data_IF_334354968604
#
_entry.id   IF_334354968604
#
_cell.length_a   1.000
_cell.length_b   1.000
_cell.length_c   1.000
_cell.angle_alpha   90.00
_cell.angle_beta   90.00
_cell.angle_gamma   90.00
#
_symmetry.space_group_name_H-M   'P 1'
#
loop_
_entity.id
_entity.type
_entity.pdbx_description
1 polymer ?
#
# COMPACT_ATOMS: atom_id res chain seq x y z
N UNK A 1 -5.20 14.54 -49.89
CA UNK A 1 -3.55 13.85 -49.41
C UNK A 1 -3.47 14.36 -47.75
N UNK A 2 -2.88 15.42 -47.73
CA UNK A 2 -2.38 16.53 -46.57
C UNK A 2 -3.81 16.42 -45.54
N UNK A 3 -5.08 16.71 -46.24
CA UNK A 3 -6.01 16.54 -44.78
C UNK A 3 -5.97 15.25 -43.95
N UNK A 4 -6.09 14.23 -44.36
CA UNK A 4 -6.08 13.20 -43.54
C UNK A 4 -4.86 12.42 -42.70
N UNK A 5 -3.73 13.20 -42.80
CA UNK A 5 -2.60 12.88 -42.22
C UNK A 5 -2.44 14.27 -41.21
N UNK A 6 -3.05 15.31 -41.35
CA UNK A 6 -3.57 16.01 -39.94
C UNK A 6 -4.41 15.17 -39.02
N UNK A 7 -5.55 14.48 -39.68
CA UNK A 7 -6.61 13.85 -38.93
C UNK A 7 -6.05 12.92 -38.09
N UNK A 8 -5.48 12.30 -38.50
CA UNK A 8 -4.56 10.96 -38.07
C UNK A 8 -3.45 11.74 -37.11
N UNK A 9 -2.39 12.39 -36.76
CA UNK A 9 -2.04 13.09 -36.07
C UNK A 9 -2.61 13.43 -34.83
N UNK A 10 -3.80 14.11 -34.97
CA UNK A 10 -4.50 14.57 -34.17
C UNK A 10 -4.97 13.71 -33.06
N UNK A 11 -5.67 12.24 -33.96
CA UNK A 11 -5.68 10.89 -33.39
C UNK A 11 -4.89 10.65 -32.20
N UNK A 12 -3.50 10.61 -32.83
CA UNK A 12 -2.52 9.82 -32.22
C UNK A 12 -2.20 10.19 -30.99
N UNK A 13 -2.02 11.74 -30.89
CA UNK A 13 -1.88 12.94 -30.14
C UNK A 13 -2.82 12.72 -29.07
N UNK A 14 -4.24 12.36 -28.92
CA UNK A 14 -5.48 12.38 -28.46
C UNK A 14 -5.34 10.57 -27.33
N UNK A 15 -4.96 10.07 -28.49
CA UNK A 15 -4.79 8.68 -27.45
C UNK A 15 -3.18 8.56 -26.26
N UNK A 16 -1.99 9.00 -27.23
CA UNK A 16 -1.21 9.37 -26.34
C UNK A 16 -1.72 10.29 -25.03
N UNK A 17 -2.33 11.18 -25.24
CA UNK A 17 -3.02 12.18 -23.56
C UNK A 17 -3.96 11.04 -22.51
N UNK A 18 -4.50 10.50 -23.40
CA UNK A 18 -5.14 9.51 -22.64
C UNK A 18 -4.54 7.97 -22.17
N UNK A 19 -3.15 7.63 -22.33
CA UNK A 19 -2.15 6.79 -22.55
C UNK A 19 -1.06 7.02 -21.22
N UNK A 20 -1.16 8.40 -20.52
CA UNK A 20 -0.56 8.36 -19.28
C UNK A 20 -1.74 8.05 -17.85
N UNK A 21 -2.74 7.74 -17.77
CA UNK A 21 -3.65 7.10 -16.78
C UNK A 21 -2.94 5.54 -16.67
N UNK A 22 -1.49 5.44 -15.73
CA UNK A 22 -1.71 4.21 -15.14
C UNK A 22 -2.42 4.70 -13.61
N UNK A 23 -3.42 3.57 -13.39
CA UNK A 23 -4.13 3.54 -12.32
C UNK A 23 -3.07 2.28 -11.07
N UNK A 24 -2.74 3.00 -10.43
CA UNK A 24 -1.56 2.23 -9.22
C UNK A 24 -3.07 1.16 -8.99
N UNK A 25 -3.03 -0.10 -9.42
CA UNK A 25 -4.03 -0.93 -8.98
C UNK A 25 -3.71 -1.72 -7.45
N UNK A 26 -4.48 -0.86 -6.15
CA UNK A 26 -4.18 -1.57 -5.26
C UNK A 26 -4.63 -3.39 -4.99
N UNK A 27 -3.47 -3.91 -4.27
CA UNK A 27 -3.41 -5.16 -4.27
C UNK A 27 -4.77 -4.94 -3.19
N UNK A 28 -6.26 -6.27 -3.05
CA UNK A 28 -7.02 -6.30 -2.05
C UNK A 28 -6.49 -7.68 -1.55
N UNK A 29 -6.13 -8.41 -0.43
CA UNK A 29 -5.86 -9.61 0.47
C UNK A 29 -7.32 -10.14 1.59
N UNK A 30 -8.27 -10.96 1.10
CA UNK A 30 -9.17 -11.17 1.36
C UNK A 30 -9.08 -12.65 2.23
N UNK A 31 -8.26 -13.40 1.55
CA UNK A 31 -7.79 -14.62 2.10
C UNK A 31 -6.60 -14.53 3.31
N UNK A 32 -6.76 -15.59 3.98
CA UNK A 32 -5.93 -16.07 5.31
C UNK A 32 -4.27 -16.57 4.55
N UNK A 33 -3.38 -15.21 4.83
CA UNK A 33 -2.04 -15.69 4.70
C UNK A 33 -1.17 -16.00 5.52
N UNK A 34 -0.49 -17.39 5.50
CA UNK A 34 -0.04 -18.10 6.29
C UNK A 34 1.58 -17.74 6.28
N UNK A 35 2.39 -17.74 7.68
CA UNK A 35 3.85 -17.09 7.36
C UNK A 35 4.10 -15.24 7.23
N UNK A 36 5.71 -15.21 7.26
CA UNK A 36 5.23 -13.60 6.76
C UNK A 36 5.54 -13.27 5.82
N UNK A 37 5.04 -12.07 4.98
CA UNK A 37 4.68 -11.56 3.72
C UNK A 37 5.57 -10.29 3.83
N UNK A 38 6.03 -9.82 2.50
CA UNK A 38 6.35 -9.00 2.35
C UNK A 38 5.24 -8.31 1.19
N UNK A 39 4.86 -6.66 1.22
CA UNK A 39 4.07 -6.10 0.56
C UNK A 39 4.72 -4.72 -0.06
N UNK A 40 4.88 -5.28 -1.23
CA UNK A 40 5.68 -4.59 -2.82
C UNK A 40 4.77 -3.21 -3.38
N UNK A 41 3.55 -3.56 -3.02
CA UNK A 41 2.60 -3.07 -4.22
C UNK A 41 1.91 -2.33 -2.93
N UNK A 42 1.17 -0.87 -3.77
CA UNK A 42 0.15 -0.83 -2.24
C UNK A 42 -0.99 -1.85 -2.35
N UNK A 43 -1.77 -2.11 -0.66
CA UNK A 43 -1.90 -3.36 -0.65
C UNK A 43 -3.20 -2.81 0.57
N UNK A 44 -4.34 -3.30 0.23
CA UNK A 44 -5.23 -3.37 1.76
C UNK A 44 -5.50 -4.65 1.86
N UNK A 45 -5.27 -5.35 3.46
CA UNK A 45 -5.55 -5.99 4.00
C UNK A 45 -7.12 -6.36 4.51
N UNK A 46 -8.12 -6.89 4.44
CA UNK A 46 -9.09 -7.24 4.56
C UNK A 46 -9.33 -9.02 5.55
N UNK A 47 -8.49 -9.17 5.48
CA UNK A 47 -8.14 -10.68 6.14
C UNK A 47 -7.03 -10.78 7.49
N UNK A 48 -6.47 -11.92 7.30
CA UNK A 48 -5.26 -12.24 8.70
C UNK A 48 -4.41 -13.03 7.90
N UNK A 49 -3.30 -12.14 8.50
CA UNK A 49 -2.30 -12.79 8.11
C UNK A 49 -1.62 -13.04 9.10
N UNK A 50 -1.07 -14.67 9.04
CA UNK A 50 -0.41 -15.54 9.85
C UNK A 50 1.05 -15.35 10.33
N UNK A 51 1.39 -14.20 10.80
CA UNK A 51 2.97 -13.95 10.46
C UNK A 51 3.54 -12.24 10.68
N UNK A 52 4.63 -12.25 10.40
CA UNK A 52 5.65 -10.82 10.44
C UNK A 52 5.05 -10.12 8.83
N UNK A 53 4.49 -8.42 9.28
CA UNK A 53 4.53 -8.45 7.68
C UNK A 53 5.72 -7.02 7.73
N UNK A 54 6.64 -7.28 6.46
CA UNK A 54 7.29 -5.86 5.91
C UNK A 54 6.86 -5.32 4.93
N UNK A 55 6.85 -4.08 4.42
CA UNK A 55 5.89 -3.01 3.64
C UNK A 55 7.40 -2.37 2.84
N UNK A 56 7.77 -2.53 2.17
CA UNK A 56 8.53 -2.52 1.25
C UNK A 56 8.65 -0.41 0.90
N UNK A 57 9.59 0.08 0.60
CA UNK A 57 9.76 1.34 0.73
C UNK A 57 8.76 2.31 -0.36
N UNK A 58 8.00 3.66 -0.16
CA UNK A 58 7.25 4.26 -0.87
C UNK A 58 5.50 3.32 -0.59
N UNK A 59 5.50 2.29 -0.07
CA UNK A 59 4.28 1.27 -0.73
C UNK A 59 3.42 2.25 0.34
N UNK A 60 2.40 2.23 -0.05
CA UNK A 60 0.91 2.25 1.30
C UNK A 60 0.52 0.89 1.55
N UNK A 61 0.11 0.90 2.50
CA UNK A 61 -0.93 -0.29 3.18
C UNK A 61 -1.82 -0.34 4.03
N UNK A 62 -2.82 -0.41 3.45
CA UNK A 62 -4.23 -0.32 4.00
C UNK A 62 -4.76 -1.85 5.15
N UNK A 63 -4.65 -1.93 6.56
CA UNK A 63 -4.68 -2.64 7.57
C UNK A 63 -5.86 -2.63 7.65
N UNK A 64 -7.17 -2.98 7.46
CA UNK A 64 -8.32 -3.27 8.03
C UNK A 64 -8.62 -4.55 8.96
N UNK A 65 -7.74 -5.24 8.23
CA UNK A 65 -7.84 -6.82 9.06
C UNK A 65 -7.23 -6.84 10.14
N UNK A 66 -5.99 -8.16 10.21
CA UNK A 66 -5.47 -8.53 11.51
C UNK A 66 -4.05 -9.09 11.09
N UNK A 67 -3.08 -8.54 11.53
CA UNK A 67 -1.89 -9.03 11.43
C UNK A 67 -1.56 -9.86 12.88
N UNK A 68 -1.12 -11.13 12.73
CA UNK A 68 -0.77 -11.79 14.21
C UNK A 68 0.68 -11.38 14.35
N UNK A 69 1.69 -11.13 13.54
CA UNK A 69 2.79 -10.99 14.10
C UNK A 69 3.59 -9.88 14.03
N UNK A 70 4.60 -8.97 14.09
CA UNK A 70 5.07 -7.77 13.88
C UNK A 70 4.91 -7.36 12.78
N UNK A 71 4.89 -5.95 12.62
CA UNK A 71 4.70 -4.96 11.12
C UNK A 71 6.09 -3.88 11.23
N UNK A 72 6.44 -4.44 9.88
CA UNK A 72 7.90 -3.58 9.59
C UNK A 72 7.51 -2.33 8.57
N UNK A 73 7.32 -1.07 8.93
CA UNK A 73 7.84 -0.27 7.83
C UNK A 73 8.92 0.52 7.40
N UNK A 74 9.25 0.16 5.81
CA UNK A 74 10.52 0.72 5.68
C UNK A 74 10.18 2.23 4.91
N UNK A 75 11.79 2.80 4.57
CA UNK A 75 11.90 4.16 4.16
C UNK A 75 10.40 4.52 3.36
N UNK A 76 9.76 5.79 3.25
CA UNK A 76 8.88 6.35 3.14
C UNK A 76 7.48 5.60 3.11
N UNK A 77 7.16 4.32 3.13
CA UNK A 77 5.88 3.56 3.67
C UNK A 77 4.78 3.93 4.47
N UNK A 78 3.75 4.00 3.85
CA UNK A 78 2.31 4.64 4.91
C UNK A 78 1.96 3.16 5.54
N UNK A 79 1.67 3.35 6.89
CA UNK A 79 0.27 2.65 6.99
C UNK A 79 -1.15 3.59 7.20
N UNK A 80 -2.34 3.19 6.99
CA UNK A 80 -3.33 3.50 7.16
C UNK A 80 -3.97 1.81 8.31
N UNK A 81 -4.09 1.85 9.16
CA UNK A 81 -4.24 0.82 10.43
C UNK A 81 -6.22 1.27 10.77
N UNK A 82 -6.92 0.60 10.37
CA UNK A 82 -8.37 0.35 10.82
C UNK A 82 -8.41 -1.07 11.43
N UNK A 83 -7.64 -1.62 11.48
CA UNK A 83 -7.34 -3.21 12.00
C UNK A 83 -7.35 -3.56 13.36
N UNK A 84 -6.40 -4.50 13.16
CA UNK A 84 -5.10 -4.88 14.80
C UNK A 84 -3.96 -5.49 13.70
N UNK A 85 -3.11 -5.05 14.99
CA UNK A 85 -1.45 -5.48 15.00
C UNK A 85 -1.45 -6.44 16.04
N UNK A 86 -1.21 -7.51 16.55
CA UNK A 86 -1.13 -8.05 17.73
C UNK A 86 0.69 -8.16 18.31
N UNK A 87 1.05 -7.61 17.36
CA UNK A 87 2.99 -7.50 17.62
C UNK A 87 3.19 -5.86 17.97
N UNK A 88 4.77 -5.83 17.64
CA UNK A 88 5.23 -4.42 17.16
C UNK A 88 4.82 -4.05 15.78
N UNK A 89 4.89 -2.82 16.00
CA UNK A 89 5.50 -1.69 14.55
C UNK A 89 6.62 -1.08 14.90
N UNK A 90 7.42 -1.46 13.97
CA UNK A 90 8.81 -0.91 13.69
C UNK A 90 8.49 0.03 12.55
N UNK A 91 7.99 1.08 12.52
CA UNK A 91 8.57 2.62 12.28
C UNK A 91 9.62 2.79 11.72
N UNK A 92 10.14 2.47 10.48
CA UNK A 92 11.50 2.98 9.78
C UNK A 92 11.03 4.14 8.80
N UNK A 93 9.71 4.45 8.57
CA UNK A 93 9.14 5.04 7.14
C UNK A 93 9.52 6.37 7.24
N UNK A 94 10.43 7.41 8.34
CA UNK A 94 10.59 8.67 8.28
C UNK A 94 9.21 9.47 8.34
N UNK A 95 8.09 8.99 8.24
CA UNK A 95 6.91 9.66 8.24
C UNK A 95 6.23 9.03 10.25
N UNK A 96 5.78 10.02 10.76
CA UNK A 96 5.61 10.00 12.04
C UNK A 96 4.18 8.88 12.05
N UNK A 97 3.65 8.02 12.62
CA UNK A 97 2.73 7.29 12.90
C UNK A 97 1.88 8.12 13.39
N UNK A 98 0.32 8.83 13.48
CA UNK A 98 -0.08 9.40 14.66
C UNK A 98 -1.00 9.10 14.59
N UNK A 99 -1.89 9.65 15.45
CA UNK A 99 -3.19 8.94 16.27
C UNK A 99 -4.23 9.23 14.61
N UNK A 100 -4.05 9.66 14.15
CA UNK A 100 -4.80 10.40 12.51
C UNK A 100 -4.83 8.95 11.88
N UNK A 101 -3.52 8.37 11.70
CA UNK A 101 -3.24 7.01 10.79
C UNK A 101 -3.72 5.67 11.49
N UNK A 102 -4.09 6.14 12.41
CA UNK A 102 -4.34 4.76 13.18
C UNK A 102 -5.42 4.87 14.55
N UNK A 103 -6.69 4.29 13.46
CA UNK A 103 -7.85 4.04 14.31
C UNK A 103 -8.16 2.29 14.45
N UNK A 104 -7.11 1.87 14.71
CA UNK A 104 -7.05 0.62 14.76
C UNK A 104 -6.36 0.40 16.13
N UNK A 105 -6.07 -1.14 16.40
CA UNK A 105 -5.51 -1.41 17.73
C UNK A 105 -4.18 -2.25 17.61
N UNK A 106 -3.16 -1.56 18.07
CA UNK A 106 -1.74 -2.12 18.44
C UNK A 106 -1.55 -2.84 19.40
N UNK A 107 -1.58 -4.34 19.62
CA UNK A 107 -1.26 -4.48 21.20
C UNK A 107 0.19 -4.67 21.85
N UNK A 108 1.26 -4.01 20.71
CA UNK A 108 2.95 -4.66 21.09
C UNK A 108 3.14 -2.58 21.13
N UNK A 109 4.16 -3.13 21.01
CA UNK A 109 4.84 -1.22 21.23
C UNK A 109 4.92 -0.35 19.87
N UNK A 110 4.51 0.67 19.42
CA UNK A 110 4.91 1.24 18.37
C UNK A 110 6.53 1.67 18.49
N UNK A 111 7.37 1.52 17.43
CA UNK A 111 8.61 2.00 17.58
C UNK A 111 9.22 2.44 16.98
N UNK A 112 9.91 3.88 16.88
CA UNK A 112 9.71 4.60 16.15
C UNK A 112 11.25 5.27 16.09
N UNK A 113 11.65 5.00 14.34
CA UNK A 113 12.99 5.12 14.16
C UNK A 113 13.60 6.21 13.31
#
# INVERSE_FOLDING_TARGET
MKKSINFFLIIMSLILILGSVSFAETVVLEEILKGDQTIAVDTQLLSIIQGNVTVEPGITFYVDGIITGNLTLQEGSILELNGIIEGNVYNNSGNSINEESINGIVKGEIVEN
#
